data_IF_931720799421
#
_entry.id   IF_931720799421
#
_cell.length_a   1.000
_cell.length_b   1.000
_cell.length_c   1.000
_cell.angle_alpha   90.00
_cell.angle_beta   90.00
_cell.angle_gamma   90.00
#
_symmetry.space_group_name_H-M   'P 1'
#
loop_
_entity.id
_entity.type
_entity.pdbx_description
1 polymer ?
#
# COMPACT_ATOMS: atom_id res chain seq x y z
N UNK A 1 26.72 19.78 -27.08
CA UNK A 1 25.31 19.77 -27.30
C UNK A 1 25.04 18.70 -25.82
N UNK A 2 24.53 19.42 -25.23
CA UNK A 2 23.87 18.79 -23.85
C UNK A 2 22.41 18.19 -24.38
N UNK A 3 22.46 16.81 -23.98
CA UNK A 3 21.15 16.18 -24.12
C UNK A 3 20.60 16.64 -22.51
N UNK A 4 19.50 17.23 -22.98
CA UNK A 4 18.48 17.85 -21.81
C UNK A 4 17.52 16.54 -21.22
N UNK A 5 17.93 16.14 -20.49
CA UNK A 5 17.21 15.03 -19.66
C UNK A 5 15.96 15.91 -19.29
N UNK A 6 14.85 15.31 -19.98
CA UNK A 6 13.51 15.51 -19.27
C UNK A 6 13.25 14.96 -18.61
N UNK A 7 13.02 16.05 -17.06
CA UNK A 7 12.81 15.38 -15.62
C UNK A 7 11.69 15.88 -15.78
N UNK A 8 10.48 14.76 -15.57
CA UNK A 8 9.37 14.88 -14.48
C UNK A 8 9.34 15.23 -13.60
N UNK A 9 8.31 16.66 -13.08
CA UNK A 9 8.30 16.70 -11.32
C UNK A 9 6.41 16.79 -11.03
N UNK A 10 6.47 16.69 -10.14
CA UNK A 10 4.93 16.58 -9.32
C UNK A 10 5.19 17.58 -7.76
N UNK A 11 4.51 18.37 -8.34
CA UNK A 11 4.38 19.21 -7.10
C UNK A 11 2.38 18.36 -6.93
N UNK A 12 2.74 18.69 -5.14
CA UNK A 12 1.28 18.93 -4.83
C UNK A 12 1.42 19.12 -3.23
N UNK A 13 -0.02 20.01 -2.67
CA UNK A 13 -0.19 20.46 -1.46
C UNK A 13 0.40 19.08 -0.14
N UNK A 14 0.87 18.91 0.69
CA UNK A 14 0.93 18.28 1.89
C UNK A 14 -0.24 18.31 2.44
N UNK A 15 -0.82 17.03 2.49
CA UNK A 15 -2.31 16.44 3.27
C UNK A 15 -2.19 16.81 4.81
N UNK A 16 -0.88 16.48 5.20
CA UNK A 16 -0.33 16.43 6.68
C UNK A 16 0.92 16.75 6.79
N UNK A 17 1.39 17.38 8.04
CA UNK A 17 2.94 17.25 8.40
C UNK A 17 3.12 16.77 9.79
N UNK A 18 4.09 15.61 9.76
CA UNK A 18 4.28 14.96 11.37
C UNK A 18 5.77 15.27 11.14
N UNK A 19 5.78 16.00 12.47
CA UNK A 19 7.45 16.23 13.31
C UNK A 19 7.79 14.60 13.94
N UNK A 20 6.87 14.04 13.80
CA UNK A 20 7.23 12.25 14.84
C UNK A 20 6.96 12.62 16.45
N UNK A 21 6.25 13.58 16.54
CA UNK A 21 6.12 13.64 17.85
C UNK A 21 7.24 14.40 18.75
N UNK A 22 7.58 15.04 18.28
CA UNK A 22 8.78 16.27 18.55
C UNK A 22 7.95 17.61 19.00
N UNK A 23 6.76 17.69 18.36
CA UNK A 23 6.42 19.07 18.46
C UNK A 23 4.85 18.67 18.26
N UNK A 24 4.15 19.50 18.94
CA UNK A 24 2.33 19.15 18.46
C UNK A 24 2.25 19.56 16.97
N UNK A 25 1.99 18.76 16.24
CA UNK A 25 1.56 18.75 14.82
C UNK A 25 0.53 19.51 14.72
N UNK A 26 -0.31 20.16 13.65
CA UNK A 26 -0.80 21.21 13.43
C UNK A 26 -2.00 20.28 12.84
N UNK A 27 -3.15 20.16 12.82
CA UNK A 27 -4.01 19.65 11.55
C UNK A 27 -4.11 20.93 10.89
N UNK A 28 -3.55 20.51 9.15
CA UNK A 28 -3.63 21.36 8.38
C UNK A 28 -5.00 21.31 7.65
N UNK A 29 -5.93 23.02 7.54
CA UNK A 29 -6.98 22.93 6.52
C UNK A 29 -6.70 22.16 5.33
N UNK A 30 -5.32 21.24 4.46
CA UNK A 30 -5.38 20.91 3.37
C UNK A 30 -5.70 19.34 3.84
N UNK A 31 -5.51 18.97 5.39
CA UNK A 31 -6.28 17.64 5.85
C UNK A 31 -7.41 17.46 6.14
N UNK A 32 -8.16 18.58 5.93
CA UNK A 32 -9.67 18.55 6.56
C UNK A 32 -10.81 18.02 5.29
N UNK A 33 -10.73 16.33 5.15
CA UNK A 33 -11.61 16.33 4.43
C UNK A 33 -12.90 16.28 4.88
N UNK A 34 -13.99 16.44 3.68
CA UNK A 34 -15.26 15.75 4.55
C UNK A 34 -15.72 14.70 4.51
N UNK A 35 -15.19 13.78 4.05
CA UNK A 35 -15.14 12.36 4.37
C UNK A 35 -14.05 11.98 5.65
N UNK A 36 -15.26 11.61 6.46
CA UNK A 36 -15.16 11.45 7.73
C UNK A 36 -14.15 10.00 7.61
N UNK A 37 -14.22 9.24 7.10
CA UNK A 37 -13.48 8.36 6.74
C UNK A 37 -11.86 8.40 6.30
N UNK A 38 -12.00 9.69 5.09
CA UNK A 38 -10.62 9.26 5.04
C UNK A 38 -9.97 10.55 6.11
N UNK A 39 -10.78 11.36 6.80
CA UNK A 39 -10.16 12.22 7.66
C UNK A 39 -9.59 11.21 9.16
N UNK A 40 -10.19 10.32 9.40
CA UNK A 40 -10.27 9.51 10.80
C UNK A 40 -9.12 8.56 10.16
N UNK A 41 -8.64 7.64 8.79
CA UNK A 41 -7.55 6.88 8.68
C UNK A 41 -6.60 7.87 8.51
N UNK A 42 -6.65 9.03 7.93
CA UNK A 42 -5.27 10.42 7.77
C UNK A 42 -4.71 10.34 9.39
N UNK A 43 -6.02 10.63 10.34
CA UNK A 43 -5.27 10.98 12.00
C UNK A 43 -4.51 9.73 12.44
N UNK A 44 -5.16 8.57 12.41
CA UNK A 44 -4.60 7.49 12.52
C UNK A 44 -3.41 6.97 12.27
N UNK A 45 -3.48 7.22 11.04
CA UNK A 45 -1.72 6.73 10.01
C UNK A 45 -0.91 8.16 10.84
N UNK A 46 -0.83 9.16 10.84
CA UNK A 46 -0.57 9.96 11.33
C UNK A 46 0.37 9.79 12.84
N UNK A 47 -0.84 8.88 14.07
CA UNK A 47 -0.32 8.76 14.98
C UNK A 47 0.47 7.56 14.70
N UNK A 48 0.38 6.78 14.00
CA UNK A 48 0.89 5.31 13.56
C UNK A 48 2.60 5.31 13.69
N UNK A 49 2.82 6.49 12.89
CA UNK A 49 4.47 6.85 12.41
C UNK A 49 4.76 7.30 13.93
N UNK A 50 4.19 7.47 15.20
CA UNK A 50 4.57 7.50 16.73
C UNK A 50 5.25 5.86 17.12
N UNK A 51 4.21 4.89 16.52
CA UNK A 51 4.35 3.91 16.99
C UNK A 51 5.61 2.83 16.48
N UNK A 52 5.77 3.13 15.21
CA UNK A 52 6.75 1.91 14.59
C UNK A 52 7.26 3.27 13.27
N UNK A 53 8.41 2.90 13.24
CA UNK A 53 9.53 3.48 12.41
C UNK A 53 10.97 3.18 11.80
N UNK A 54 11.20 2.10 10.81
CA UNK A 54 12.11 1.59 10.10
C UNK A 54 12.73 2.38 9.49
N UNK A 55 14.33 2.65 10.22
CA UNK A 55 14.81 3.83 9.65
C UNK A 55 15.55 2.85 8.09
N UNK A 56 15.86 4.15 7.08
CA UNK A 56 16.08 3.95 5.42
C UNK A 56 14.99 3.19 4.84
N UNK A 57 13.44 3.17 5.56
CA UNK A 57 12.57 2.23 4.75
C UNK A 57 11.01 3.21 4.65
N UNK A 58 11.30 4.35 4.00
CA UNK A 58 9.83 4.71 3.88
C UNK A 58 8.72 4.14 3.29
N UNK A 59 8.98 3.23 2.84
CA UNK A 59 7.74 2.52 1.69
C UNK A 59 7.35 1.21 2.85
N UNK A 60 8.00 0.94 3.65
CA UNK A 60 7.42 0.26 4.58
C UNK A 60 6.93 1.08 5.81
N UNK A 61 7.32 2.10 6.71
CA UNK A 61 6.66 3.29 7.04
C UNK A 61 5.29 3.68 7.19
N UNK A 62 5.19 4.22 5.36
CA UNK A 62 4.21 4.39 4.57
C UNK A 62 2.89 3.38 4.66
N UNK A 63 3.30 2.38 3.99
CA UNK A 63 2.46 1.13 4.15
C UNK A 63 1.97 0.90 5.43
N UNK A 64 2.69 0.58 6.43
CA UNK A 64 2.18 0.02 7.22
C UNK A 64 1.04 1.21 8.38
N UNK A 65 1.46 2.66 8.36
CA UNK A 65 0.60 3.58 8.82
C UNK A 65 -0.66 3.86 7.89
N UNK A 66 -0.27 3.49 6.47
CA UNK A 66 -1.96 3.62 6.19
C UNK A 66 -2.78 2.47 6.71
N UNK A 67 -2.04 1.31 6.60
CA UNK A 67 -2.85 -0.05 7.09
C UNK A 67 -3.42 0.49 8.65
N UNK A 68 -2.71 0.93 9.22
CA UNK A 68 -3.20 1.27 10.56
C UNK A 68 -4.10 2.41 10.51
N UNK A 69 -4.41 3.28 9.47
CA UNK A 69 -5.24 4.60 9.38
C UNK A 69 -6.28 3.97 9.50
N UNK A 70 -6.30 2.50 8.13
CA UNK A 70 -7.97 2.34 7.78
C UNK A 70 -8.16 1.12 8.94
N UNK A 71 -7.17 0.81 9.09
CA UNK A 71 -7.76 -0.54 10.46
C UNK A 71 -8.33 0.04 11.25
N UNK A 72 -7.05 1.16 11.87
CA UNK A 72 -8.36 1.97 13.14
C UNK A 72 -9.52 2.73 13.17
N UNK A 73 -9.65 3.28 11.93
CA UNK A 73 -10.67 3.79 11.67
C UNK A 73 -11.92 3.03 11.08
N UNK A 74 -11.73 1.77 10.79
CA UNK A 74 -12.99 1.03 10.77
C UNK A 74 -13.39 0.64 11.96
N UNK A 75 -12.72 0.35 13.28
CA UNK A 75 -12.80 0.06 14.79
C UNK A 75 -13.31 1.04 15.68
N UNK A 76 -12.94 2.10 15.42
CA UNK A 76 -13.63 3.61 15.38
C UNK A 76 -15.01 3.69 15.19
N UNK A 77 -15.02 3.69 13.76
CA UNK A 77 -16.54 3.76 13.31
C UNK A 77 -17.39 2.34 14.12
N UNK A 78 -16.89 1.09 14.22
CA UNK A 78 -18.07 0.08 14.79
C UNK A 78 -18.15 0.86 16.35
N UNK A 79 -16.90 1.23 17.15
CA UNK A 79 -17.15 1.41 18.95
C UNK A 79 -18.09 2.22 18.35
N UNK A 80 -18.58 3.04 17.41
CA UNK A 80 -19.99 4.13 17.43
C UNK A 80 -20.72 3.90 17.06
N UNK A 81 -21.29 2.61 16.63
CA UNK A 81 -22.62 1.91 16.12
C UNK A 81 -22.74 1.97 14.63
N UNK A 82 -21.29 3.01 14.09
CA UNK A 82 -21.64 3.81 12.77
C UNK A 82 -20.79 2.14 11.94
N UNK A 83 -21.81 1.46 11.30
CA UNK A 83 -21.66 0.27 10.46
C UNK A 83 -21.17 0.67 9.21
N UNK A 84 -22.03 1.76 8.64
CA UNK A 84 -21.91 2.10 7.45
C UNK A 84 -20.39 2.91 7.01
N UNK A 85 -19.35 4.00 7.97
CA UNK A 85 -18.42 4.39 8.26
C UNK A 85 -17.49 3.82 8.13
N UNK A 86 -17.38 2.80 8.81
CA UNK A 86 -16.76 1.00 9.03
C UNK A 86 -16.69 0.48 7.92
N UNK A 87 -17.74 0.10 7.21
CA UNK A 87 -17.80 -0.60 5.95
C UNK A 87 -17.10 0.45 4.81
N UNK A 88 -17.23 1.76 4.47
CA UNK A 88 -16.64 2.18 3.79
C UNK A 88 -14.99 2.28 3.96
N UNK A 89 -14.96 2.38 5.17
CA UNK A 89 -13.47 2.32 5.43
C UNK A 89 -12.84 0.83 4.71
N UNK A 90 -13.25 -0.33 5.40
CA UNK A 90 -12.63 -1.66 4.82
C UNK A 90 -12.30 -1.73 3.18
N UNK A 91 -13.62 -0.99 3.06
CA UNK A 91 -13.88 -0.79 1.35
C UNK A 91 -12.63 0.17 0.82
N UNK A 92 -12.47 0.91 1.32
CA UNK A 92 -11.16 1.65 1.08
C UNK A 92 -9.91 1.09 0.94
N UNK A 93 -9.83 0.20 2.31
CA UNK A 93 -8.24 -0.53 2.27
C UNK A 93 -7.97 -1.87 1.22
N UNK A 94 -9.31 -2.51 1.12
CA UNK A 94 -9.64 -3.14 0.08
C UNK A 94 -9.14 -2.07 -1.49
N UNK A 95 -9.67 -1.15 -1.94
CA UNK A 95 -8.92 -0.61 -2.97
C UNK A 95 -8.23 0.03 -2.87
N UNK A 96 -7.24 -0.03 -1.67
CA UNK A 96 -5.84 0.30 -1.49
C UNK A 96 -4.78 -0.47 -2.06
N UNK A 97 -4.98 -1.88 -1.75
CA UNK A 97 -4.56 -2.81 -1.95
C UNK A 97 -4.75 -3.55 -3.53
N UNK A 98 -5.27 -3.07 -3.88
CA UNK A 98 -6.09 -3.52 -5.41
C UNK A 98 -4.90 -2.30 -6.36
N UNK A 99 -5.53 -0.95 -5.79
CA UNK A 99 -4.73 -0.19 -6.19
C UNK A 99 -2.91 -0.53 -6.32
N UNK A 100 -2.28 -0.89 -4.70
CA UNK A 100 -1.07 -1.28 -5.11
C UNK A 100 -0.61 -2.44 -6.02
N UNK A 101 -1.65 -3.09 -5.94
CA UNK A 101 -1.15 -4.55 -7.04
C UNK A 101 -1.02 -3.96 -8.44
N UNK A 102 -1.57 -3.38 -8.88
CA UNK A 102 -1.93 -2.53 -10.22
C UNK A 102 -0.76 -1.65 -10.51
N UNK A 103 -0.39 -0.68 -9.65
CA UNK A 103 0.63 0.08 -9.42
C UNK A 103 2.10 -0.27 -9.53
N UNK A 104 2.32 -1.84 -9.35
CA UNK A 104 2.92 -3.04 -9.01
C UNK A 104 2.98 -3.53 -10.53
N UNK A 105 1.96 -3.73 -11.23
CA UNK A 105 2.39 -4.19 -12.62
C UNK A 105 2.72 -3.21 -13.21
N UNK A 106 2.00 -1.85 -13.60
CA UNK A 106 2.39 -0.89 -14.53
C UNK A 106 3.71 -0.39 -14.43
N UNK A 107 4.42 -0.52 -13.14
CA UNK A 107 5.93 -0.28 -12.96
C UNK A 107 6.86 -1.15 -13.62
N UNK A 108 6.41 -2.80 -13.32
CA UNK A 108 7.58 -3.43 -13.74
C UNK A 108 7.15 -3.62 -15.31
N UNK A 109 6.13 -3.02 -16.02
CA UNK A 109 6.18 -3.03 -17.42
C UNK A 109 7.05 -1.65 -17.90
N UNK A 110 6.83 -0.82 -17.21
CA UNK A 110 7.39 0.44 -17.41
C UNK A 110 9.19 0.38 -17.11
N UNK A 111 9.68 -0.43 -16.32
CA UNK A 111 10.81 -0.69 -15.61
C UNK A 111 11.49 -1.74 -16.66
N UNK A 112 10.78 -2.83 -17.16
CA UNK A 112 10.68 -3.52 -18.80
C UNK A 112 11.37 -2.64 -19.69
N UNK A 113 10.38 -1.77 -20.15
CA UNK A 113 10.51 -0.97 -21.31
C UNK A 113 11.76 -0.01 -21.59
N UNK A 114 12.05 0.68 -20.26
CA UNK A 114 13.13 1.50 -19.75
C UNK A 114 14.68 0.31 -19.72
N UNK A 115 14.57 -0.74 -19.76
CA UNK A 115 15.88 -1.47 -19.44
C UNK A 115 16.08 -2.08 -21.13
N UNK A 116 15.43 -1.99 -21.87
CA UNK A 116 15.77 -2.45 -22.95
C UNK A 116 16.63 -0.75 -24.14
N UNK A 117 16.63 0.25 -23.16
CA UNK A 117 17.21 1.56 -23.70
C UNK A 117 17.17 1.69 -25.25
N UNK A 118 16.12 1.69 -25.47
CA UNK A 118 15.69 1.63 -27.00
C UNK A 118 15.87 3.54 -27.57
N UNK A 119 15.55 3.93 -28.32
CA UNK A 119 15.81 5.10 -29.39
C UNK A 119 14.82 5.81 -28.92
N UNK A 120 13.97 7.04 -28.86
CA UNK A 120 13.69 7.97 -28.18
C UNK A 120 11.90 7.43 -28.75
N UNK A 121 12.17 7.64 -30.55
CA UNK A 121 10.62 6.93 -30.72
C UNK A 121 10.24 5.87 -30.45
N UNK A 122 11.01 4.97 -30.37
CA UNK A 122 10.09 3.29 -29.95
C UNK A 122 9.98 3.19 -28.33
N UNK A 123 11.07 4.29 -27.46
CA UNK A 123 10.47 4.18 -26.32
C UNK A 123 9.60 4.87 -26.00
N UNK A 124 8.75 6.03 -26.84
CA UNK A 124 7.32 6.79 -26.52
C UNK A 124 6.34 6.16 -27.28
N UNK A 125 6.78 5.28 -28.32
CA UNK A 125 5.45 3.83 -28.39
C UNK A 125 5.18 2.96 -27.78
N UNK A 126 6.25 2.92 -26.91
CA UNK A 126 6.38 1.70 -25.77
C UNK A 126 5.76 2.21 -24.75
N UNK A 127 5.92 3.59 -24.31
CA UNK A 127 5.06 4.25 -23.20
C UNK A 127 3.72 4.46 -23.41
N UNK A 128 3.30 4.41 -24.90
CA UNK A 128 1.99 5.02 -24.91
C UNK A 128 1.31 3.04 -24.83
N UNK A 129 1.91 2.41 -25.52
CA UNK A 129 1.39 0.67 -25.51
C UNK A 129 1.05 0.36 -23.70
N UNK A 130 1.92 1.24 -22.99
CA UNK A 130 1.75 0.56 -21.56
C UNK A 130 0.58 1.37 -21.12
N UNK A 131 0.43 2.94 -21.48
CA UNK A 131 -0.56 3.38 -21.52
C UNK A 131 -1.76 3.06 -21.76
N UNK A 132 -1.82 2.36 -22.65
CA UNK A 132 -3.09 2.43 -23.60
C UNK A 132 -3.03 1.00 -22.38
N UNK A 133 -2.76 -0.07 -22.13
CA UNK A 133 -3.39 -1.10 -20.97
C UNK A 133 -3.32 -1.00 -20.18
N UNK A 134 -2.86 0.39 -19.10
CA UNK A 134 -3.17 0.62 -18.06
C UNK A 134 -4.81 1.58 -17.94
N UNK A 135 -5.29 1.95 -19.14
CA UNK A 135 -6.55 2.16 -19.25
C UNK A 135 -7.33 1.06 -19.53
N UNK A 136 -7.19 0.23 -20.27
CA UNK A 136 -7.67 -1.12 -20.79
C UNK A 136 -8.12 -1.97 -19.39
N UNK A 137 -6.82 -1.92 -18.48
CA UNK A 137 -7.24 -2.76 -16.97
C UNK A 137 -7.97 -2.14 -16.55
N UNK A 138 -8.15 -0.88 -16.32
CA UNK A 138 -8.86 -0.11 -15.29
C UNK A 138 -10.22 -0.27 -16.03
N UNK A 139 -10.79 -0.12 -17.38
CA UNK A 139 -11.67 -0.10 -17.97
C UNK A 139 -12.48 -1.61 -18.30
N UNK A 140 -11.65 -2.42 -17.32
CA UNK A 140 -12.18 -3.96 -17.72
C UNK A 140 -12.54 -4.27 -16.43
N UNK A 141 -12.72 -5.80 -16.14
CA UNK A 141 -13.11 -6.34 -14.96
C UNK A 141 -12.44 -5.77 -13.55
N UNK A 142 -10.87 -6.08 -13.83
CA UNK A 142 -10.10 -4.95 -12.24
C UNK A 142 -11.11 -4.00 -12.02
N UNK A 143 -10.83 -3.18 -13.10
CA UNK A 143 -11.45 -1.75 -12.39
C UNK A 143 -13.04 -2.02 -11.69
N UNK A 144 -13.58 -2.98 -12.41
CA UNK A 144 -15.01 -3.10 -11.62
C UNK A 144 -15.12 -3.15 -10.42
N UNK A 145 -13.64 -4.29 -9.90
CA UNK A 145 -13.54 -4.76 -8.55
C UNK A 145 -13.58 -3.65 -7.49
N UNK A 146 -13.07 -2.19 -7.70
CA UNK A 146 -13.30 -1.24 -7.03
C UNK A 146 -14.64 -0.97 -6.86
N UNK A 147 -14.54 -0.37 -5.21
CA UNK A 147 -15.70 -0.22 -4.51
C UNK A 147 -15.92 1.26 -3.65
N UNK A 148 -14.67 2.25 -3.88
CA UNK A 148 -15.05 3.67 -3.74
C UNK A 148 -14.40 4.58 -4.27
N UNK A 149 -13.07 3.89 -5.45
CA UNK A 149 -12.52 4.87 -6.06
C UNK A 149 -13.38 4.95 -7.54
N UNK A 150 -13.79 6.28 -8.08
CA UNK A 150 -13.60 6.88 -9.10
C UNK A 150 -12.98 6.35 -10.53
N UNK A 151 -13.10 4.75 -10.63
CA UNK A 151 -11.81 4.22 -11.67
C UNK A 151 -11.73 5.02 -13.26
N UNK A 152 -12.49 5.80 -13.67
CA UNK A 152 -12.66 6.61 -14.64
C UNK A 152 -11.48 7.93 -14.64
N UNK A 153 -11.76 8.30 -13.57
CA UNK A 153 -10.52 9.09 -13.15
C UNK A 153 -9.18 8.75 -12.92
N UNK A 154 -9.14 7.23 -12.35
CA UNK A 154 -7.62 6.89 -12.61
C UNK A 154 -7.67 6.41 -13.73
N UNK A 155 -8.02 5.78 -14.60
CA UNK A 155 -7.85 5.37 -16.13
C UNK A 155 -7.56 6.57 -17.11
N UNK A 156 -8.20 7.91 -16.60
CA UNK A 156 -7.58 9.13 -17.40
C UNK A 156 -6.51 9.71 -16.60
N UNK A 157 -5.51 9.32 -15.47
CA UNK A 157 -4.70 9.81 -15.05
C UNK A 157 -3.44 9.66 -15.87
N UNK A 158 -2.71 10.76 -16.58
CA UNK A 158 -0.93 10.94 -17.66
C UNK A 158 -0.52 10.26 -16.80
N UNK A 159 0.44 9.16 -16.98
CA UNK A 159 1.24 8.45 -16.67
C UNK A 159 2.60 9.21 -16.35
N UNK A 160 2.92 9.70 -15.02
CA UNK A 160 3.48 10.65 -14.95
C UNK A 160 4.81 9.62 -13.81
N UNK A 161 5.97 9.37 -14.32
CA UNK A 161 6.90 8.59 -13.39
C UNK A 161 7.23 9.40 -12.28
N UNK A 162 7.23 10.50 -11.52
CA UNK A 162 7.57 10.79 -10.27
C UNK A 162 6.25 10.69 -9.88
N UNK A 163 4.70 10.89 -10.38
CA UNK A 163 3.50 10.34 -9.23
C UNK A 163 3.64 9.03 -9.07
N UNK A 164 4.11 8.13 -10.30
CA UNK A 164 4.36 6.40 -10.02
C UNK A 164 5.50 6.50 -8.76
N UNK A 165 6.31 6.63 -8.62
CA UNK A 165 7.47 6.32 -7.84
C UNK A 165 7.05 6.95 -6.35
N UNK A 166 6.23 7.95 -6.36
CA UNK A 166 4.69 8.49 -4.74
C UNK A 166 4.36 6.98 -4.51
N UNK A 167 3.66 6.80 -5.67
CA UNK A 167 3.15 5.28 -5.75
C UNK A 167 3.57 4.55 -4.83
N UNK A 168 5.06 3.72 -4.91
CA UNK A 168 5.44 2.96 -4.63
C UNK A 168 5.35 2.93 -2.98
N UNK A 169 5.63 4.41 -2.43
CA UNK A 169 6.48 4.56 -0.72
C UNK A 169 4.77 4.17 -0.29
N UNK A 170 3.44 4.26 -0.43
CA UNK A 170 2.31 4.03 -0.31
C UNK A 170 1.98 2.60 -0.13
N UNK A 171 1.84 2.09 -1.03
CA UNK A 171 0.98 0.46 -1.38
C UNK A 171 2.09 -0.55 -1.94
N UNK A 172 3.29 -0.74 -0.50
CA UNK A 172 3.96 -1.38 -1.12
C UNK A 172 3.34 -3.07 -0.03
N UNK A 173 3.02 -3.87 -0.56
CA UNK A 173 3.12 -5.26 -0.10
C UNK A 173 2.10 -5.40 0.97
N UNK A 174 1.03 -4.40 0.59
CA UNK A 174 -0.10 -4.41 1.35
C UNK A 174 -0.82 -5.44 2.12
N UNK A 175 -0.91 -6.58 1.48
CA UNK A 175 -1.64 -7.48 1.86
C UNK A 175 -1.05 -8.52 3.06
N UNK A 176 0.47 -8.13 3.31
CA UNK A 176 1.09 -8.94 4.65
C UNK A 176 0.40 -8.48 5.65
N UNK A 177 0.33 -7.00 6.09
CA UNK A 177 -0.45 -6.15 7.31
C UNK A 177 -1.71 -7.21 7.41
N UNK A 178 -2.49 -7.37 6.56
CA UNK A 178 -3.74 -8.51 6.66
C UNK A 178 -3.19 -9.69 7.33
N UNK A 179 -2.67 -10.48 6.34
CA UNK A 179 -2.16 -11.36 7.03
C UNK A 179 -1.67 -11.68 8.23
N UNK A 180 -0.86 -10.65 8.34
CA UNK A 180 -0.40 -10.59 9.99
C UNK A 180 -1.20 -9.85 10.91
N UNK A 181 -2.72 -9.63 10.43
CA UNK A 181 -3.48 -9.18 12.05
C UNK A 181 -4.41 -10.19 11.60
N UNK A 182 -4.46 -11.34 10.94
CA UNK A 182 -5.07 -12.43 10.98
C UNK A 182 -4.20 -13.36 11.58
N UNK A 183 -2.93 -13.22 12.10
CA UNK A 183 -2.13 -14.30 12.48
C UNK A 183 -2.04 -13.68 14.09
N UNK A 184 -2.26 -12.59 14.05
CA UNK A 184 -2.50 -11.83 15.47
C UNK A 184 -4.22 -12.35 16.28
N UNK A 185 -4.93 -12.91 15.40
CA UNK A 185 -6.41 -13.24 15.94
C UNK A 185 -7.38 -11.93 15.60
N UNK A 186 -6.22 -10.68 14.72
CA UNK A 186 -7.73 -9.63 14.43
C UNK A 186 -7.60 -8.68 15.42
N UNK A 187 -6.72 -9.23 16.43
CA UNK A 187 -6.45 -7.81 17.88
C UNK A 187 -5.18 -6.73 17.17
N UNK A 188 -5.84 -5.45 16.54
CA UNK A 188 -4.82 -4.65 15.77
C UNK A 188 -3.93 -4.38 16.78
N UNK A 189 -4.06 -4.18 18.56
CA UNK A 189 -3.21 -3.57 19.73
C UNK A 189 -2.19 -4.40 19.46
N UNK A 190 -2.44 -5.84 19.95
CA UNK A 190 -1.06 -6.99 19.60
C UNK A 190 -0.67 -7.03 18.53
N UNK A 191 -0.71 -6.59 16.75
CA UNK A 191 -0.58 -6.77 15.94
C UNK A 191 0.49 -5.34 15.95
N UNK A 192 0.11 -4.41 15.99
CA UNK A 192 0.93 -3.17 16.31
C UNK A 192 2.20 -3.19 17.42
N UNK A 193 2.13 -3.55 18.40
CA UNK A 193 2.61 -4.06 19.27
C UNK A 193 4.00 -5.50 18.66
N UNK A 194 3.33 -6.28 18.36
CA UNK A 194 3.61 -7.67 17.42
C UNK A 194 4.82 -6.75 16.48
N UNK A 195 4.80 -5.81 15.64
CA UNK A 195 5.60 -5.51 14.53
C UNK A 195 6.45 -4.83 15.45
N UNK A 196 6.04 -3.70 16.19
CA UNK A 196 7.41 -3.23 17.17
C UNK A 196 8.48 -3.89 17.57
N UNK A 197 7.86 -4.93 18.23
CA UNK A 197 8.70 -6.12 18.54
C UNK A 197 10.06 -6.83 17.67
N UNK A 198 8.96 -7.15 16.31
CA UNK A 198 10.10 -8.17 15.33
C UNK A 198 10.91 -6.72 14.60
N UNK A 199 10.27 -5.83 14.86
CA UNK A 199 11.29 -4.80 13.99
C UNK A 199 12.21 -3.61 14.86
N UNK A 200 12.34 -3.80 15.99
CA UNK A 200 13.01 -3.25 17.06
C UNK A 200 14.39 -2.61 16.53
N UNK A 201 15.12 -3.91 15.72
CA UNK A 201 16.56 -3.23 15.55
C UNK A 201 16.94 -3.38 13.69
N UNK A 202 15.46 -3.43 12.86
CA UNK A 202 15.19 -3.89 11.43
C UNK A 202 15.60 -2.06 11.13
N UNK A 203 16.53 -2.09 9.70
CA UNK A 203 16.87 -0.99 8.56
C UNK A 203 16.30 -2.04 7.14
N UNK A 204 16.01 -0.46 6.52
CA UNK A 204 16.18 -0.78 5.10
C UNK A 204 14.87 -2.02 4.72
N UNK A 205 15.39 -2.56 4.10
CA UNK A 205 14.64 -3.39 3.05
C UNK A 205 14.76 -4.75 4.31
N UNK A 206 14.99 -4.95 5.06
CA UNK A 206 14.63 -6.00 6.60
C UNK A 206 13.54 -6.34 6.63
N UNK A 207 12.32 -5.08 7.00
CA UNK A 207 11.17 -5.32 7.70
C UNK A 207 10.13 -6.01 6.82
N UNK A 208 9.75 -5.75 5.55
CA UNK A 208 9.17 -6.53 4.62
C UNK A 208 9.86 -7.56 4.99
N UNK A 209 10.73 -7.84 4.72
CA UNK A 209 11.70 -9.20 4.81
C UNK A 209 11.17 -9.99 5.97
N UNK A 210 11.53 -9.48 7.41
CA UNK A 210 11.30 -10.06 9.04
C UNK A 210 9.87 -11.19 8.24
N UNK A 211 8.92 -9.79 7.67
CA UNK A 211 7.78 -9.72 7.99
C UNK A 211 7.17 -10.85 7.05
N UNK A 212 7.53 -11.09 5.86
CA UNK A 212 7.33 -12.00 4.80
C UNK A 212 7.94 -13.33 5.48
N UNK A 213 8.98 -13.05 5.85
CA UNK A 213 9.12 -14.81 6.33
C UNK A 213 8.69 -15.54 7.17
N UNK A 214 8.12 -14.59 8.36
CA UNK A 214 7.28 -15.16 9.82
C UNK A 214 5.91 -15.27 8.91
N UNK A 215 5.47 -14.87 8.17
CA UNK A 215 4.30 -14.97 7.81
C UNK A 215 3.73 -16.60 7.04
N UNK A 216 5.48 -16.59 6.52
CA UNK A 216 5.47 -17.81 5.51
C UNK A 216 5.65 -19.15 6.33
N UNK A 217 6.15 -18.83 7.29
CA UNK A 217 6.82 -20.18 8.67
C UNK A 217 5.34 -19.88 9.01
N UNK A 218 4.34 -19.03 9.60
CA UNK A 218 3.47 -19.59 10.12
C UNK A 218 2.01 -20.46 9.28
N UNK A 219 2.02 -20.38 8.25
CA UNK A 219 1.59 -20.83 7.02
C UNK A 219 2.03 -22.04 6.76
N UNK A 220 3.21 -22.39 6.71
CA UNK A 220 4.04 -23.64 6.83
C UNK A 220 3.46 -24.53 7.85
N UNK A 221 3.68 -23.89 9.10
CA UNK A 221 3.46 -24.63 10.53
C UNK A 221 1.46 -25.13 10.08
N UNK A 222 0.63 -23.95 9.79
CA UNK A 222 -0.78 -24.34 10.10
C UNK A 222 -0.95 -25.35 8.58
N UNK A 223 -0.37 -26.07 7.54
CA UNK A 223 -0.17 -27.08 6.56
C UNK A 223 -1.11 -28.04 7.36
N UNK A 224 -2.03 -28.77 6.63
CA UNK A 224 -2.03 -30.31 6.88
C UNK A 224 -1.33 -31.02 6.77
N UNK A 225 -1.40 -32.01 7.98
CA UNK A 225 0.72 -33.43 7.90
C UNK A 225 -0.31 -34.20 6.71
N UNK A 226 0.87 -34.21 5.57
CA UNK A 226 0.38 -35.34 4.78
C UNK A 226 -0.42 -36.71 5.47
N UNK A 227 -1.42 -36.81 4.74
CA UNK A 227 -2.00 -38.35 5.38
C UNK A 227 -1.25 -38.98 5.29
N UNK A 228 -1.29 -40.41 6.40
CA UNK A 228 -0.04 -41.17 6.32
C UNK A 228 0.09 -42.18 5.13
N UNK A 229 1.17 -42.49 4.82
CA UNK A 229 1.26 -43.31 3.91
C UNK A 229 0.82 -44.57 4.07
N UNK A 230 -0.37 -45.01 3.30
CA UNK A 230 -0.61 -46.72 3.78
C UNK A 230 0.41 -48.02 2.86
N UNK A 231 0.68 -48.33 3.90
CA UNK A 231 1.65 -49.25 3.84
C UNK A 231 0.53 -50.00 2.91
N UNK A 232 0.80 -50.69 1.80
CA UNK A 232 0.21 -51.25 1.18
C UNK A 232 1.44 -52.59 0.94
N UNK A 233 1.55 -52.92 1.75
CA UNK A 233 2.32 -54.39 2.03
C UNK A 233 1.31 -55.80 1.37
N UNK A 234 0.77 -56.43 0.05
CA UNK A 234 -0.17 -57.61 0.12
C UNK A 234 0.61 -57.98 -0.93
#
# INVERSE_FOLDING_TARGET
AGIGKSRTTLMRPSAAFSTLGWFNDPLLSTALSRDSVELASLVFHEIAHNSLWVKGNTAFNESFAQWVGYAAAQRFFLSRADTLSALRAADRWHDEKALGEYYTVLLAKLDSLYAKKLPREANDSGRTAVAQWARDTMAGPFGSSFRTFAVDRLAERPINNAALLGTRLYRSDLHLFDDWLESQGGDLTRAVLGLERLLEDAEGDQAFQRLKRLIQAQRGARAPLPPPVSDSTA
#
